data_IF_293521466233
#
_entry.id   IF_293521466233
#
_cell.length_a   1.000
_cell.length_b   1.000
_cell.length_c   1.000
_cell.angle_alpha   90.00
_cell.angle_beta   90.00
_cell.angle_gamma   90.00
#
_symmetry.space_group_name_H-M   'P 1'
#
loop_
_entity.id
_entity.type
_entity.pdbx_description
1 polymer ?
#
# COMPACT_ATOMS: atom_id res chain seq x y z
N UNK A 1 35.18 10.91 14.12
CA UNK A 1 33.97 9.86 14.77
C UNK A 1 32.83 10.89 14.67
N UNK A 2 33.05 12.01 15.03
CA UNK A 2 31.55 12.92 15.05
C UNK A 2 31.30 13.22 14.08
N UNK A 3 31.71 13.35 12.91
CA UNK A 3 31.26 13.82 11.89
C UNK A 3 30.58 12.93 10.60
N UNK A 4 30.57 12.00 11.06
CA UNK A 4 29.47 10.64 10.41
C UNK A 4 28.47 10.48 10.36
N UNK A 5 27.85 11.27 12.33
CA UNK A 5 26.52 10.93 12.43
C UNK A 5 26.20 12.75 11.80
N UNK A 6 26.53 13.88 11.49
CA UNK A 6 26.07 14.55 10.91
C UNK A 6 25.37 14.80 9.35
N UNK A 7 26.64 13.48 8.53
CA UNK A 7 26.45 13.85 7.50
C UNK A 7 25.30 12.62 7.47
N UNK A 8 25.12 11.64 8.20
CA UNK A 8 23.96 10.88 7.71
C UNK A 8 22.69 11.10 8.33
N UNK A 9 22.24 12.34 8.97
CA UNK A 9 21.46 13.04 9.21
C UNK A 9 21.21 14.18 7.93
N UNK A 10 21.72 14.63 7.78
CA UNK A 10 21.73 15.26 6.20
C UNK A 10 21.08 14.71 4.92
N UNK A 11 21.99 13.41 4.74
CA UNK A 11 21.61 12.46 3.72
C UNK A 11 20.05 12.14 3.59
N UNK A 12 19.35 11.85 4.83
CA UNK A 12 18.17 11.36 5.44
C UNK A 12 16.99 12.20 5.51
N UNK A 13 17.66 13.27 5.50
CA UNK A 13 16.56 14.75 5.30
C UNK A 13 16.04 14.33 3.88
N UNK A 14 17.16 14.95 2.91
CA UNK A 14 17.02 14.77 1.92
C UNK A 14 16.31 13.77 1.05
N UNK A 15 16.62 12.81 1.32
CA UNK A 15 15.83 11.43 0.80
C UNK A 15 14.10 11.24 1.21
N UNK A 16 14.08 11.98 2.51
CA UNK A 16 12.81 12.40 2.98
C UNK A 16 12.04 13.32 2.27
N UNK A 17 12.82 14.42 1.87
CA UNK A 17 12.23 15.71 1.02
C UNK A 17 11.84 15.08 -0.32
N UNK A 18 13.20 14.32 -1.14
CA UNK A 18 12.70 13.68 -1.95
C UNK A 18 11.48 12.89 -2.51
N UNK A 19 11.66 12.20 -1.38
CA UNK A 19 10.65 10.96 -1.32
C UNK A 19 9.15 11.83 -0.87
N UNK A 20 8.93 12.97 -0.23
CA UNK A 20 7.82 13.46 -0.55
C UNK A 20 7.50 14.33 -1.16
N UNK A 21 8.54 14.83 -2.09
CA UNK A 21 7.90 15.28 -3.11
C UNK A 21 7.35 14.37 -4.58
N UNK A 22 7.86 13.39 -4.65
CA UNK A 22 7.68 12.35 -5.37
C UNK A 22 6.23 11.31 -4.92
N UNK A 23 6.42 11.53 -3.96
CA UNK A 23 4.82 10.81 -3.36
C UNK A 23 3.64 11.95 -3.48
N UNK A 24 4.13 12.97 -3.21
CA UNK A 24 3.03 14.45 -3.23
C UNK A 24 2.68 14.24 -5.25
N UNK A 25 3.37 13.11 -5.98
CA UNK A 25 2.80 13.28 -7.44
C UNK A 25 2.11 12.31 -7.49
N UNK A 26 1.85 11.63 -6.42
CA UNK A 26 0.97 10.13 -6.80
C UNK A 26 -0.34 10.57 -6.70
N UNK A 27 -1.58 10.19 -7.43
CA UNK A 27 -2.72 10.30 -7.11
C UNK A 27 -3.55 9.73 -5.86
N UNK A 28 -4.11 11.41 -4.81
CA UNK A 28 -4.35 10.80 -3.34
C UNK A 28 -4.97 9.66 -2.58
N UNK A 29 -5.73 8.81 -4.34
CA UNK A 29 -6.55 7.79 -4.10
C UNK A 29 -5.45 6.62 -3.59
N UNK A 30 -4.39 6.37 -4.36
CA UNK A 30 -3.27 5.54 -4.38
C UNK A 30 -1.94 5.79 -3.36
N UNK A 31 -1.88 7.34 -2.66
CA UNK A 31 -1.16 7.38 -1.59
C UNK A 31 -1.72 6.44 -0.05
N UNK A 32 -0.70 5.36 0.40
CA UNK A 32 -0.88 5.52 1.50
C UNK A 32 -0.31 5.53 2.67
N UNK A 33 -0.80 6.74 3.35
CA UNK A 33 -0.25 6.94 4.51
C UNK A 33 -0.30 6.35 5.66
N UNK A 34 -0.15 6.51 6.95
CA UNK A 34 0.14 5.17 7.57
C UNK A 34 -1.45 5.29 8.58
N UNK A 35 -2.13 6.58 8.48
CA UNK A 35 -3.31 5.80 8.88
C UNK A 35 -4.10 5.20 7.71
N UNK A 36 -4.18 4.77 6.46
CA UNK A 36 -4.98 4.17 5.58
C UNK A 36 -4.43 2.75 6.07
N UNK A 37 -3.20 2.81 6.16
CA UNK A 37 -2.36 1.22 6.35
C UNK A 37 -3.12 0.88 7.91
N UNK A 38 -3.11 1.41 8.92
CA UNK A 38 -3.70 0.94 9.72
C UNK A 38 -5.91 0.03 9.91
N UNK A 39 -5.95 1.39 8.99
CA UNK A 39 -7.42 1.16 8.32
C UNK A 39 -7.83 -0.58 7.70
N UNK A 40 -6.87 -0.43 6.81
CA UNK A 40 -6.46 -1.57 5.55
C UNK A 40 -6.16 -2.87 6.72
N UNK A 41 -5.76 -2.96 7.72
CA UNK A 41 -5.08 -4.11 8.97
C UNK A 41 -6.73 -4.54 9.49
N UNK A 42 -7.23 -3.36 9.83
CA UNK A 42 -8.41 -3.44 10.35
C UNK A 42 -9.50 -3.89 9.62
N UNK A 43 -9.18 -3.71 8.37
CA UNK A 43 -10.17 -4.13 7.41
C UNK A 43 -10.03 -5.58 7.20
N UNK A 44 -8.90 -5.70 7.09
CA UNK A 44 -8.31 -7.31 6.96
C UNK A 44 -9.09 -8.64 7.96
N UNK A 45 -8.53 -7.82 9.24
CA UNK A 45 -9.01 -9.02 10.01
C UNK A 45 -10.60 -8.82 10.46
N UNK A 46 -11.31 -7.86 9.98
CA UNK A 46 -12.77 -7.86 10.44
C UNK A 46 -13.60 -8.92 8.90
N UNK A 47 -12.71 -8.43 7.74
CA UNK A 47 -12.93 -9.36 6.69
C UNK A 47 -13.00 -10.99 7.05
N UNK A 48 -11.95 -11.43 7.31
CA UNK A 48 -11.70 -12.72 7.92
C UNK A 48 -12.23 -13.30 8.83
N UNK A 49 -12.68 -12.52 10.00
CA UNK A 49 -13.60 -12.80 10.68
C UNK A 49 -15.44 -13.03 10.11
N UNK A 50 -15.61 -12.35 9.19
CA UNK A 50 -16.71 -12.19 8.39
C UNK A 50 -16.64 -13.85 7.57
N UNK A 51 -15.27 -13.91 6.36
CA UNK A 51 -15.88 -15.39 6.53
C UNK A 51 -15.06 -16.49 6.87
N UNK A 52 -15.11 -16.36 8.08
CA UNK A 52 -15.11 -17.66 8.81
C UNK A 52 -16.33 -17.53 9.63
N UNK A 53 -17.15 -16.34 9.78
CA UNK A 53 -18.70 -16.60 10.30
C UNK A 53 -19.61 -16.97 8.94
N UNK A 54 -19.48 -16.61 8.52
CA UNK A 54 -20.15 -17.24 6.95
C UNK A 54 -19.70 -18.55 6.42
N UNK A 55 -18.47 -19.59 6.71
CA UNK A 55 -18.30 -20.90 6.70
C UNK A 55 -18.96 -21.46 7.52
N UNK A 56 -19.00 -20.78 9.06
CA UNK A 56 -19.41 -21.79 9.99
C UNK A 56 -21.36 -21.32 9.78
N UNK A 57 -21.25 -20.76 9.16
CA UNK A 57 -23.10 -20.61 9.22
C UNK A 57 -23.42 -21.21 8.03
N UNK A 58 -22.88 -21.21 6.68
CA UNK A 58 -23.01 -22.46 6.01
C UNK A 58 -22.98 -23.60 6.21
N UNK A 59 -22.05 -24.42 6.88
CA UNK A 59 -21.74 -25.67 7.47
C UNK A 59 -23.24 -25.74 8.08
N UNK A 60 -23.45 -25.36 9.06
CA UNK A 60 -24.26 -25.26 10.08
C UNK A 60 -25.77 -25.24 9.30
N UNK A 61 -25.98 -24.82 8.45
CA UNK A 61 -27.38 -24.84 7.61
C UNK A 61 -27.29 -26.02 7.04
N UNK A 62 -26.29 -26.24 5.84
CA UNK A 62 -26.00 -27.15 5.52
C UNK A 62 -26.14 -28.55 6.01
N UNK A 63 -26.33 -29.08 7.54
CA UNK A 63 -25.90 -29.85 8.23
C UNK A 63 -27.63 -30.04 8.99
N UNK A 64 -28.56 -29.02 8.76
CA UNK A 64 -29.82 -28.83 9.11
C UNK A 64 -30.82 -29.38 8.01
N UNK A 65 -30.45 -28.91 6.69
CA UNK A 65 -31.14 -28.95 5.79
C UNK A 65 -30.47 -29.80 4.52
N UNK A 66 -30.36 -31.31 4.75
CA UNK A 66 -30.37 -31.95 3.69
C UNK A 66 -31.30 -32.86 3.25
N UNK A 67 -32.55 -32.15 3.30
CA UNK A 67 -33.97 -32.88 2.73
C UNK A 67 -35.29 -31.81 2.63
N UNK A 68 -35.30 -29.94 2.96
CA UNK A 68 -36.46 -29.25 3.13
C UNK A 68 -36.43 -28.38 1.73
N UNK A 69 -36.98 -29.22 0.55
CA UNK A 69 -37.45 -28.63 -0.37
C UNK A 69 -38.47 -27.72 -0.05
N UNK A 70 -38.47 -26.53 0.05
CA UNK A 70 -39.01 -25.30 0.58
C UNK A 70 -40.15 -25.30 -0.08
N UNK A 71 -41.67 -26.70 -0.12
CA UNK A 71 -42.51 -26.18 -0.59
C UNK A 71 -43.65 -25.49 0.61
N UNK A 72 -43.61 -23.73 -0.13
CA UNK A 72 -44.22 -23.03 0.23
C UNK A 72 -45.34 -23.13 -0.85
N UNK A 73 -46.56 -24.19 -0.39
CA UNK A 73 -47.78 -23.91 -0.93
C UNK A 73 -48.48 -22.70 -1.04
N UNK A 74 -49.32 -22.44 -2.33
CA UNK A 74 -50.03 -21.65 -2.79
C UNK A 74 -50.17 -20.07 -2.94
N UNK A 75 -48.99 -19.57 -3.73
CA UNK A 75 -49.79 -18.26 -5.00
C UNK A 75 -48.29 -17.85 -5.39
N UNK A 76 -47.52 -18.28 -6.31
CA UNK A 76 -46.47 -17.54 -7.23
C UNK A 76 -45.10 -17.86 -6.09
N UNK A 77 -44.74 -18.86 -5.81
CA UNK A 77 -43.67 -19.33 -5.34
C UNK A 77 -42.67 -19.52 -6.47
N UNK A 78 -41.87 -18.20 -6.67
CA UNK A 78 -40.73 -18.56 -7.24
C UNK A 78 -39.72 -19.46 -6.21
N UNK A 79 -39.63 -20.59 -6.48
CA UNK A 79 -38.47 -21.24 -5.85
C UNK A 79 -37.21 -20.28 -5.64
N UNK A 80 -37.26 -19.54 -4.55
CA UNK A 80 -35.63 -18.42 -4.48
C UNK A 80 -35.00 -19.95 -3.75
N UNK A 81 -34.26 -20.87 -4.50
CA UNK A 81 -33.23 -21.73 -4.05
C UNK A 81 -32.53 -20.60 -3.39
N UNK A 82 -32.50 -20.84 -1.98
CA UNK A 82 -31.49 -20.43 -0.98
C UNK A 82 -30.04 -20.59 -1.22
N UNK A 83 -30.01 -21.52 -1.47
CA UNK A 83 -28.34 -22.24 -1.92
C UNK A 83 -27.73 -20.89 -2.97
N UNK A 84 -28.82 -20.60 -3.76
CA UNK A 84 -27.87 -19.91 -5.40
C UNK A 84 -28.20 -18.48 -4.38
N UNK A 85 -28.89 -17.86 -4.16
CA UNK A 85 -28.60 -16.80 -3.35
C UNK A 85 -27.54 -16.51 -2.67
N UNK A 86 -27.06 -17.75 -1.35
CA UNK A 86 -25.51 -17.70 -0.85
C UNK A 86 -24.85 -17.78 -1.14
N UNK A 87 -24.45 -18.37 -2.47
CA UNK A 87 -23.79 -18.60 -3.31
C UNK A 87 -23.59 -17.37 -3.96
N UNK A 88 -24.18 -17.20 -4.85
CA UNK A 88 -24.51 -15.52 -5.48
C UNK A 88 -23.57 -14.24 -4.55
N UNK A 89 -24.16 -14.21 -3.50
CA UNK A 89 -23.42 -13.37 -1.98
C UNK A 89 -22.20 -13.47 -1.71
N UNK A 90 -21.71 -14.80 -1.30
CA UNK A 90 -20.30 -15.09 -1.28
C UNK A 90 -19.63 -15.01 -2.56
N UNK A 91 -19.89 -15.00 -3.87
CA UNK A 91 -19.18 -14.62 -5.03
C UNK A 91 -18.68 -12.99 -5.37
N UNK A 92 -20.18 -12.74 -5.00
CA UNK A 92 -19.94 -10.62 -4.78
C UNK A 92 -19.01 -9.99 -3.90
N UNK A 93 -19.11 -10.56 -3.01
CA UNK A 93 -17.98 -10.70 -1.72
C UNK A 93 -16.65 -10.78 -1.99
N UNK A 94 -16.48 -12.18 -2.69
CA UNK A 94 -15.09 -12.49 -3.08
C UNK A 94 -14.66 -11.17 -4.17
N UNK A 95 -15.53 -11.23 -5.06
CA UNK A 95 -15.47 -9.92 -6.30
C UNK A 95 -14.67 -8.88 -5.45
N UNK A 96 -15.53 -8.24 -4.76
CA UNK A 96 -15.26 -6.64 -4.36
C UNK A 96 -13.66 -6.61 -3.20
N UNK A 97 -13.58 -8.41 -2.49
CA UNK A 97 -11.98 -8.22 -1.52
C UNK A 97 -11.13 -8.26 -3.41
N UNK A 98 -11.06 -8.81 -4.33
CA UNK A 98 -10.47 -9.05 -5.80
C UNK A 98 -10.17 -7.74 -5.80
N UNK A 99 -10.93 -6.83 -6.00
CA UNK A 99 -10.91 -5.26 -6.69
C UNK A 99 -10.15 -4.72 -5.46
N UNK A 100 -10.47 -4.88 -4.17
CA UNK A 100 -9.86 -3.97 -3.04
C UNK A 100 -8.50 -4.48 -3.11
N UNK A 101 -8.05 -5.69 -3.49
CA UNK A 101 -6.90 -5.84 -3.11
C UNK A 101 -5.88 -5.73 -4.60
N UNK A 102 -6.20 -6.05 -5.88
CA UNK A 102 -5.84 -5.26 -6.83
C UNK A 102 -5.48 -3.91 -6.88
N UNK A 103 -6.66 -2.88 -6.35
CA UNK A 103 -5.86 -1.87 -5.76
C UNK A 103 -4.97 -1.37 -4.72
N UNK A 104 -4.90 -2.08 -3.60
CA UNK A 104 -3.47 -2.32 -3.37
C UNK A 104 -2.50 -2.54 -3.91
N UNK A 105 -2.18 -3.56 -4.79
CA UNK A 105 -1.70 -3.77 -5.34
C UNK A 105 -0.89 -2.63 -6.26
N UNK A 106 -1.55 -2.07 -7.12
CA UNK A 106 -1.67 -1.48 -8.09
C UNK A 106 -0.83 0.40 -6.98
N UNK A 107 -1.16 0.63 -5.88
CA UNK A 107 -1.12 1.30 -4.80
C UNK A 107 0.51 1.25 -4.14
N UNK A 108 0.92 -0.13 -3.87
CA UNK A 108 1.89 -0.27 -3.62
C UNK A 108 2.91 -0.14 -4.98
N UNK A 109 2.95 -0.38 -6.13
CA UNK A 109 3.50 -0.59 -7.60
C UNK A 109 4.04 0.85 -7.59
N UNK A 110 2.76 1.85 -7.09
CA UNK A 110 2.89 3.22 -7.44
C UNK A 110 4.49 3.83 -6.08
N UNK A 111 3.64 3.30 -5.13
CA UNK A 111 5.18 3.98 -3.79
C UNK A 111 6.08 3.29 -4.43
N UNK A 112 6.29 1.68 -4.71
CA UNK A 112 7.48 1.64 -5.58
C UNK A 112 8.42 1.83 -6.14
N UNK A 113 7.58 2.51 -7.24
CA UNK A 113 7.80 3.39 -8.65
C UNK A 113 8.91 5.00 -7.70
N UNK A 114 7.93 5.37 -6.92
CA UNK A 114 8.33 6.73 -6.35
C UNK A 114 9.85 6.59 -5.55
N UNK A 115 9.64 5.55 -4.33
CA UNK A 115 11.06 4.96 -3.98
C UNK A 115 12.39 4.97 -4.60
N UNK A 116 12.13 3.97 -5.81
CA UNK A 116 13.52 4.29 -6.64
C UNK A 116 13.77 5.51 -7.39
N UNK A 117 12.45 5.78 -7.70
CA UNK A 117 12.83 7.63 -7.96
C UNK A 117 13.46 8.71 -7.39
N UNK A 118 13.37 8.35 -6.28
CA UNK A 118 13.62 9.12 -5.16
C UNK A 118 15.44 8.66 -4.67
N UNK A 119 15.36 7.56 -4.82
CA UNK A 119 16.75 7.42 -4.74
C UNK A 119 17.61 7.64 -5.78
N UNK A 120 17.01 7.69 -6.92
CA UNK A 120 18.07 8.59 -7.65
C UNK A 120 18.17 9.63 -8.03
N UNK A 121 17.25 10.29 -7.49
CA UNK A 121 17.46 11.83 -7.00
C UNK A 121 18.66 12.00 -5.84
N UNK A 122 18.47 11.01 -4.92
CA UNK A 122 19.43 11.34 -3.73
C UNK A 122 20.57 11.24 -4.30
N UNK A 123 21.05 10.01 -5.10
CA UNK A 123 22.76 9.85 -5.32
C UNK A 123 23.07 10.89 -6.74
N UNK A 124 22.08 11.55 -7.38
CA UNK A 124 22.58 12.13 -7.78
C UNK A 124 22.96 13.76 -7.39
N UNK A 125 22.35 13.98 -6.37
CA UNK A 125 22.49 15.14 -5.37
C UNK A 125 24.16 14.89 -4.57
N UNK A 126 23.97 13.67 -4.50
CA UNK A 126 25.47 13.05 -3.56
C UNK A 126 26.50 13.31 -4.39
N UNK A 127 26.55 12.92 -5.71
CA UNK A 127 27.45 13.61 -6.74
C UNK A 127 27.90 14.94 -7.19
N UNK A 128 26.86 16.25 -7.21
CA UNK A 128 26.99 17.33 -7.01
C UNK A 128 27.17 17.82 -5.88
N UNK A 129 27.11 17.41 -4.88
CA UNK A 129 28.08 17.91 -3.41
C UNK A 129 29.21 17.20 -3.89
N UNK A 130 29.57 16.31 -4.18
CA UNK A 130 31.02 15.90 -4.08
C UNK A 130 31.47 16.81 -5.13
N UNK A 131 31.62 17.07 -6.23
CA UNK A 131 31.80 18.27 -7.02
C UNK A 131 31.64 19.09 -6.66
N UNK A 132 31.16 20.11 -5.85
CA UNK A 132 30.79 21.27 -5.67
C UNK A 132 32.05 20.97 -4.09
N UNK A 133 32.44 20.27 -3.37
CA UNK A 133 33.63 20.30 -2.45
C UNK A 133 34.76 20.00 -3.42
N UNK A 134 34.92 19.42 -4.31
CA UNK A 134 35.98 19.14 -5.07
C UNK A 134 36.35 20.67 -5.52
N UNK A 135 35.37 21.31 -6.53
CA UNK A 135 35.35 22.33 -6.51
C UNK A 135 36.77 23.86 -6.01
N UNK A 136 35.43 23.90 -4.49
CA UNK A 136 35.57 24.55 -3.67
C UNK A 136 37.37 24.60 -3.03
N UNK A 137 37.44 23.03 -2.34
CA UNK A 137 39.00 22.96 -2.33
C UNK A 137 39.76 23.36 -3.43
N UNK A 138 39.84 23.21 -4.63
CA UNK A 138 40.44 23.52 -5.48
C UNK A 138 40.78 25.54 -5.06
N UNK A 139 39.58 25.99 -5.12
CA UNK A 139 39.57 27.41 -4.83
C UNK A 139 40.22 27.89 -3.67
N UNK A 140 40.12 27.37 -2.54
CA UNK A 140 41.01 27.58 -1.34
C UNK A 140 42.48 27.37 -1.65
N UNK A 141 42.55 26.10 -2.49
CA UNK A 141 44.27 26.00 -2.75
C UNK A 141 44.84 26.82 -3.85
N UNK A 142 43.81 26.93 -4.61
CA UNK A 142 44.53 28.72 -5.46
C UNK A 142 44.87 29.99 -4.94
N UNK A 143 43.87 29.91 -3.60
CA UNK A 143 43.98 31.20 -2.95
C UNK A 143 45.09 31.12 -1.84
N UNK A 144 45.28 30.19 -1.72
CA UNK A 144 46.69 30.28 -0.63
C UNK A 144 48.10 30.54 -1.39
N UNK A 145 47.65 30.07 -3.05
CA UNK A 145 49.23 29.72 -3.85
C UNK A 145 48.94 31.44 -4.00
N UNK A 146 48.08 31.99 -4.50
CA UNK A 146 48.10 33.34 -4.80
C UNK A 146 48.64 34.10 -3.15
N UNK A 147 48.77 33.86 -2.19
CA UNK A 147 49.31 34.42 -0.65
C UNK A 147 50.73 34.16 -0.33
N UNK A 148 51.56 32.92 -1.24
CA UNK A 148 52.63 32.72 -1.00
C UNK A 148 53.56 33.40 -2.09
#
# INVERSE_FOLDING_TARGET
>A
MKDTEELEIDERSVLQLAFEDEFNKIPLLFRFTALKKKILKWFAIIWLALDVIFGIYFCFIRERDPAKNVTLDTYRSIPINTDLTHILVATIFNVILAVVLLWIVIGLAFERRAFVKAGKIAAKHEEWERERNERERQRIRAQYKDLM
#
